data_IF_859113205694
#
_entry.id   IF_859113205694
#
_cell.length_a   1.000
_cell.length_b   1.000
_cell.length_c   1.000
_cell.angle_alpha   90.00
_cell.angle_beta   90.00
_cell.angle_gamma   90.00
#
_symmetry.space_group_name_H-M   'P 1'
#
loop_
_entity.id
_entity.type
_entity.pdbx_description
1 polymer ?
#
# COMPACT_ATOMS: atom_id res chain seq x y z
N UNK A 1 7.14 -15.97 -14.81
CA UNK A 1 7.17 -16.14 -13.39
C UNK A 1 6.37 -14.41 -13.33
N UNK A 2 5.29 -14.52 -12.72
CA UNK A 2 4.98 -12.87 -12.65
C UNK A 2 5.29 -12.02 -11.94
N UNK A 3 6.07 -11.25 -12.42
CA UNK A 3 6.55 -9.79 -11.58
C UNK A 3 5.30 -9.33 -11.07
N UNK A 4 5.98 -9.51 -9.37
CA UNK A 4 4.28 -8.44 -8.39
C UNK A 4 5.45 -7.88 -7.95
N UNK A 5 5.38 -6.49 -7.78
CA UNK A 5 5.75 -4.91 -6.85
C UNK A 5 4.78 -4.75 -5.94
N UNK A 6 5.12 -4.38 -4.67
CA UNK A 6 4.86 -3.63 -3.49
C UNK A 6 5.42 -2.13 -3.63
N UNK A 7 4.32 -1.07 -3.80
CA UNK A 7 4.57 0.05 -3.71
C UNK A 7 4.39 0.85 -2.98
N UNK A 8 5.15 1.49 -1.74
CA UNK A 8 4.62 2.21 -0.63
C UNK A 8 4.41 3.70 -1.14
N UNK A 9 3.43 4.19 -1.11
CA UNK A 9 2.80 5.66 -1.78
C UNK A 9 3.32 6.52 -0.48
N UNK A 10 3.53 7.71 -0.72
CA UNK A 10 4.18 8.74 0.17
C UNK A 10 2.37 8.97 1.57
N UNK A 11 2.83 8.70 2.46
CA UNK A 11 1.39 8.84 3.64
C UNK A 11 0.22 7.90 3.43
N UNK A 12 0.32 6.67 2.70
CA UNK A 12 -0.67 6.33 1.94
C UNK A 12 -0.08 5.04 2.36
N UNK A 13 -1.13 3.92 1.42
CA UNK A 13 -0.87 2.45 1.32
C UNK A 13 -0.25 1.93 0.90
N UNK A 14 0.22 0.69 1.04
CA UNK A 14 0.83 -0.10 0.25
C UNK A 14 0.48 -1.07 -0.96
N UNK A 15 0.64 -0.38 -2.33
CA UNK A 15 -0.12 -0.88 -3.38
C UNK A 15 0.93 -2.00 -3.80
N UNK A 16 -0.03 -3.01 -3.94
CA UNK A 16 0.14 -4.45 -4.78
C UNK A 16 -0.03 -4.48 -6.55
N UNK A 17 0.75 -4.32 -7.07
CA UNK A 17 0.83 -4.43 -8.56
C UNK A 17 1.60 -5.65 -8.97
N UNK A 18 0.60 -6.47 -10.11
CA UNK A 18 0.73 -7.85 -10.65
C UNK A 18 0.89 -7.47 -12.03
N UNK A 19 1.50 -8.05 -12.82
CA UNK A 19 1.59 -7.70 -14.62
C UNK A 19 1.17 -6.01 -14.78
N UNK A 20 1.93 -5.23 -14.22
CA UNK A 20 1.72 -3.42 -13.87
C UNK A 20 0.03 -2.77 -13.70
N UNK A 21 -0.47 -4.23 -12.92
CA UNK A 21 -1.87 -3.58 -12.59
C UNK A 21 -1.85 -3.46 -11.36
N UNK A 22 -2.33 -2.27 -10.24
CA UNK A 22 -2.94 -2.61 -9.18
C UNK A 22 -3.76 -3.13 -8.62
N UNK A 23 -3.75 -3.93 -8.06
CA UNK A 23 -4.71 -5.19 -7.97
C UNK A 23 -5.36 -5.10 -6.08
N UNK A 24 -4.24 -4.44 -5.57
CA UNK A 24 -4.50 -4.30 -4.10
C UNK A 24 -4.13 -2.95 -3.35
N UNK A 25 -4.69 -2.50 -2.35
CA UNK A 25 -4.06 -1.33 -1.37
C UNK A 25 -4.19 -2.33 -0.21
N UNK A 26 -2.74 -2.71 0.13
CA UNK A 26 -2.79 -2.41 1.91
C UNK A 26 -2.87 -1.62 2.47
N UNK A 27 -3.13 -1.27 4.06
CA UNK A 27 -2.86 -0.14 5.23
C UNK A 27 -1.36 -0.71 5.58
N UNK A 28 -0.50 0.93 5.64
CA UNK A 28 0.42 0.61 6.41
C UNK A 28 0.53 1.60 7.36
N UNK A 29 -0.99 2.20 7.77
CA UNK A 29 -1.06 3.19 8.78
C UNK A 29 -1.36 2.60 10.22
N UNK A 30 -1.41 1.43 10.08
CA UNK A 30 -2.24 0.77 11.41
C UNK A 30 -3.66 1.19 12.08
N UNK A 31 -4.60 1.91 11.16
CA UNK A 31 -5.82 2.05 11.69
C UNK A 31 -6.98 1.76 10.63
N UNK A 32 -6.90 0.92 9.55
CA UNK A 32 -8.20 1.09 9.03
C UNK A 32 -9.23 -0.25 9.65
N UNK A 33 -9.97 0.16 9.50
CA UNK A 33 -11.47 -0.32 9.86
C UNK A 33 -11.49 -1.62 8.76
N UNK A 34 -10.90 -2.08 8.07
CA UNK A 34 -10.95 -2.66 6.67
C UNK A 34 -9.59 -3.61 6.23
N UNK A 35 -9.05 -3.95 7.58
CA UNK A 35 -7.53 -4.21 7.83
C UNK A 35 -7.84 -6.21 7.14
N UNK A 36 -6.86 -5.99 6.19
CA UNK A 36 -5.52 -5.35 6.17
C UNK A 36 -5.75 -4.63 4.69
N UNK A 37 -6.53 -4.12 4.29
CA UNK A 37 -6.98 -3.38 3.33
C UNK A 37 -6.36 -1.57 3.62
N UNK A 38 -6.63 -0.80 2.51
CA UNK A 38 -6.47 0.29 2.67
C UNK A 38 -8.24 1.27 2.64
N UNK A 39 -8.22 1.85 3.74
CA UNK A 39 -9.94 2.88 3.89
C UNK A 39 -9.70 4.17 3.57
N UNK A 40 -8.17 4.30 3.77
CA UNK A 40 -8.20 6.07 3.07
C UNK A 40 -7.94 6.58 4.99
N UNK A 41 -7.98 5.95 5.98
CA UNK A 41 -7.94 6.68 7.19
C UNK A 41 -6.47 6.90 7.51
N UNK A 42 -5.75 6.35 6.74
CA UNK A 42 -3.98 7.24 7.17
C UNK A 42 -4.10 8.64 6.39
N UNK A 43 -4.93 9.36 5.28
CA UNK A 43 -5.09 10.50 5.39
C UNK A 43 -5.51 11.72 6.63
N UNK A 44 -6.63 10.98 7.54
CA UNK A 44 -7.56 11.88 8.78
C UNK A 44 -6.36 11.74 9.67
N UNK A 45 -5.73 10.57 10.16
CA UNK A 45 -5.10 10.10 11.37
C UNK A 45 -3.61 10.74 11.17
N UNK A 46 -3.17 12.02 10.25
CA UNK A 46 -1.94 11.84 10.96
C UNK A 46 -0.73 10.94 10.09
N UNK A 47 -1.07 9.75 9.66
CA UNK A 47 0.22 8.98 9.18
C UNK A 47 0.97 9.52 8.28
N UNK A 48 2.39 9.80 8.40
CA UNK A 48 3.82 9.76 7.75
C UNK A 48 4.82 8.74 7.49
N UNK A 49 5.01 8.49 6.63
CA UNK A 49 5.35 7.65 5.92
C UNK A 49 6.54 7.95 4.28
N UNK A 50 7.55 7.09 4.53
CA UNK A 50 8.37 7.74 2.57
C UNK A 50 7.89 6.55 1.88
N UNK A 51 7.77 7.19 0.39
CA UNK A 51 7.74 5.72 -0.27
C UNK A 51 8.60 5.02 -0.26
N UNK A 52 8.46 4.02 -0.92
CA UNK A 52 9.47 1.96 -0.82
C UNK A 52 9.10 1.72 -1.76
N UNK A 53 9.66 0.82 -2.56
CA UNK A 53 9.62 -0.24 -3.66
C UNK A 53 10.22 -1.30 -3.17
N UNK A 54 9.51 -2.32 -3.47
CA UNK A 54 10.20 -4.15 -3.26
C UNK A 54 9.43 -4.83 -4.53
N UNK A 55 10.41 -5.32 -4.67
CA UNK A 55 10.09 -6.30 -5.98
C UNK A 55 10.22 -7.90 -5.83
N UNK A 56 8.97 -8.18 -5.85
CA UNK A 56 8.86 -9.64 -4.59
C UNK A 56 9.24 -10.65 -5.19
N UNK A 57 9.54 -11.20 -6.67
CA UNK A 57 9.70 -12.56 -7.84
C UNK A 57 9.44 -11.47 -9.02
#
# INVERSE_FOLDING_TARGET
MSEVVIKSTENGPNLVIVKGKVVQAWCRCGASTLMPFCDGTHKRNGFMAKTHEVKVR
#
